data_IF_826176655172
#
_entry.id   IF_826176655172
#
_cell.length_a   1.000
_cell.length_b   1.000
_cell.length_c   1.000
_cell.angle_alpha   90.00
_cell.angle_beta   90.00
_cell.angle_gamma   90.00
#
_symmetry.space_group_name_H-M   'P 1'
#
loop_
_entity.id
_entity.type
_entity.pdbx_description
1 polymer ?
#
# COMPACT_ATOMS: atom_id res chain seq x y z
N UNK A 1 0.68 -2.26 -17.90
CA UNK A 1 0.69 -3.61 -17.21
C UNK A 1 1.51 -3.74 -16.14
N UNK A 2 2.84 -4.25 -17.27
CA UNK A 2 4.22 -4.94 -16.82
C UNK A 2 4.88 -4.08 -15.34
N UNK A 3 4.66 -2.82 -15.65
CA UNK A 3 5.83 -2.02 -14.69
C UNK A 3 4.79 -2.16 -13.11
N UNK A 4 4.04 -1.77 -13.67
CA UNK A 4 3.08 -1.63 -12.24
C UNK A 4 3.05 -2.30 -11.25
N UNK A 5 2.57 -3.45 -11.17
CA UNK A 5 2.69 -4.51 -10.51
C UNK A 5 3.71 -4.72 -10.15
N UNK A 6 4.99 -4.65 -10.82
CA UNK A 6 6.33 -4.90 -10.59
C UNK A 6 6.66 -3.72 -9.14
N UNK A 7 6.46 -2.74 -9.44
CA UNK A 7 6.45 -1.54 -8.36
C UNK A 7 5.74 -1.75 -7.20
N UNK A 8 4.86 -2.29 -7.12
CA UNK A 8 3.57 -2.55 -5.97
C UNK A 8 4.16 -3.69 -5.34
N UNK A 9 5.31 -4.45 -5.66
CA UNK A 9 5.58 -5.52 -5.31
C UNK A 9 7.19 -5.23 -4.59
N UNK A 10 8.21 -3.97 -5.48
CA UNK A 10 8.74 -3.68 -4.59
C UNK A 10 8.26 -2.52 -3.52
N UNK A 11 7.27 -1.88 -3.35
CA UNK A 11 6.59 -0.87 -2.14
C UNK A 11 6.23 -1.94 -1.35
N UNK A 12 5.96 -2.94 -1.77
CA UNK A 12 5.20 -4.10 -0.36
C UNK A 12 6.35 -4.53 0.15
N UNK A 13 6.87 -5.12 -0.43
CA UNK A 13 8.82 -5.38 0.39
C UNK A 13 9.73 -4.56 0.88
N UNK A 14 9.08 -3.55 0.79
CA UNK A 14 10.21 -2.12 1.48
C UNK A 14 11.19 -1.96 0.36
N UNK A 15 11.57 -2.41 -0.53
CA UNK A 15 12.76 -1.95 -1.65
C UNK A 15 13.45 -0.72 -2.26
N UNK A 16 13.96 -0.17 -1.69
CA UNK A 16 14.83 1.02 -2.38
C UNK A 16 14.98 0.81 -3.44
N UNK A 17 15.63 1.86 -4.38
CA UNK A 17 16.56 1.68 -5.74
C UNK A 17 17.25 0.42 -5.81
N UNK A 18 18.34 0.64 -4.67
CA UNK A 18 19.41 0.21 -4.46
C UNK A 18 19.18 -1.57 -4.20
N UNK A 19 18.80 -1.58 -3.93
CA UNK A 19 17.73 -3.17 -4.00
C UNK A 19 17.40 -3.84 -5.12
N UNK A 20 16.56 -2.91 -5.92
CA UNK A 20 16.29 -3.66 -6.88
C UNK A 20 17.45 -3.64 -8.12
N UNK A 21 18.33 -2.55 -8.10
CA UNK A 21 19.53 -2.77 -8.83
C UNK A 21 20.44 -3.87 -8.63
N UNK A 22 20.49 -4.49 -7.05
CA UNK A 22 20.89 -5.45 -6.91
C UNK A 22 20.63 -6.87 -7.40
N UNK A 23 19.47 -6.77 -7.23
CA UNK A 23 18.75 -7.89 -7.92
C UNK A 23 18.62 -8.23 -9.39
N UNK A 24 18.25 -7.01 -10.56
CA UNK A 24 19.28 -7.00 -11.35
C UNK A 24 20.47 -7.26 -11.87
N UNK A 25 21.47 -7.31 -11.39
CA UNK A 25 22.35 -7.57 -11.38
C UNK A 25 22.60 -8.65 -11.12
N UNK A 26 21.82 -9.33 -10.29
CA UNK A 26 21.86 -10.79 -10.17
C UNK A 26 21.29 -11.65 -11.19
N UNK A 27 20.11 -10.79 -11.76
CA UNK A 27 20.05 -11.71 -13.22
C UNK A 27 20.27 -11.09 -14.73
N UNK A 28 21.58 -10.91 -14.58
CA UNK A 28 22.05 -10.09 -15.12
C UNK A 28 21.22 -9.30 -16.63
N UNK A 29 20.55 -8.44 -15.73
CA UNK A 29 19.47 -7.46 -16.43
C UNK A 29 20.48 -6.06 -16.43
N UNK A 30 19.94 -5.33 -17.42
CA UNK A 30 20.47 -4.12 -17.13
C UNK A 30 20.14 -2.92 -16.22
N UNK A 31 20.83 -2.20 -15.87
CA UNK A 31 20.46 -1.13 -14.69
C UNK A 31 19.64 -0.48 -15.54
N UNK A 32 18.66 -0.18 -14.58
CA UNK A 32 17.06 0.96 -14.52
C UNK A 32 17.41 2.38 -14.63
N UNK A 33 16.93 3.38 -14.89
CA UNK A 33 17.17 4.60 -15.13
C UNK A 33 16.73 4.87 -13.57
N UNK A 34 17.35 5.98 -12.86
CA UNK A 34 16.62 6.33 -11.14
C UNK A 34 15.41 7.44 -11.33
N UNK A 35 15.21 7.96 -12.22
CA UNK A 35 14.36 8.89 -12.83
C UNK A 35 13.28 8.17 -13.22
N UNK A 36 13.53 7.32 -14.34
CA UNK A 36 12.14 5.97 -14.51
C UNK A 36 11.48 5.58 -12.67
N UNK A 37 12.80 5.25 -12.24
CA UNK A 37 12.34 4.47 -10.79
C UNK A 37 11.84 5.33 -9.83
N UNK A 38 11.89 6.67 -10.03
CA UNK A 38 11.15 7.75 -9.32
C UNK A 38 9.64 8.02 -9.87
N UNK A 39 9.44 7.65 -10.80
CA UNK A 39 8.51 8.22 -11.55
C UNK A 39 7.02 7.09 -10.96
N UNK A 40 7.49 5.86 -11.33
CA UNK A 40 6.90 4.69 -11.09
C UNK A 40 6.56 4.37 -9.45
N UNK A 41 7.71 4.90 -8.97
CA UNK A 41 7.72 4.60 -7.15
C UNK A 41 6.59 5.55 -6.78
N UNK A 42 6.62 6.68 -7.36
CA UNK A 42 5.32 7.79 -6.90
C UNK A 42 4.15 7.57 -7.46
N UNK A 43 3.93 7.01 -8.38
CA UNK A 43 2.79 6.90 -9.03
C UNK A 43 2.13 5.34 -7.98
N UNK A 44 2.80 4.23 -8.07
CA UNK A 44 2.40 3.52 -6.97
C UNK A 44 2.16 4.08 -5.69
N UNK A 45 3.02 4.72 -5.40
CA UNK A 45 2.99 5.66 -3.53
C UNK A 45 1.43 6.01 -3.86
N UNK A 46 1.16 6.97 -4.55
CA UNK A 46 -0.25 7.37 -4.72
C UNK A 46 -1.41 7.10 -4.40
N UNK A 47 -1.18 5.81 -5.49
CA UNK A 47 -2.22 5.00 -5.00
C UNK A 47 -2.34 4.50 -4.10
N UNK A 48 -1.28 3.82 -3.40
CA UNK A 48 -1.57 2.84 -1.89
C UNK A 48 -1.73 4.15 -1.24
N UNK A 49 -1.43 5.09 -1.06
CA UNK A 49 -1.40 6.46 -0.15
C UNK A 49 -3.07 6.63 0.36
N UNK A 50 -4.04 6.59 -1.12
CA UNK A 50 -5.47 6.37 -1.63
C UNK A 50 -5.89 5.64 -1.04
N UNK A 51 -5.96 4.03 -0.93
CA UNK A 51 -5.89 3.04 -0.34
C UNK A 51 -5.91 2.79 0.93
N UNK A 52 -5.02 3.16 1.34
CA UNK A 52 -4.66 2.96 2.97
C UNK A 52 -5.54 4.59 3.58
N UNK A 53 -6.29 5.48 2.71
CA UNK A 53 -7.03 6.63 3.41
C UNK A 53 -8.10 5.98 3.66
N UNK A 54 -8.72 5.03 2.43
CA UNK A 54 -10.04 4.72 2.35
C UNK A 54 -9.97 3.46 3.20
N UNK A 55 -9.51 2.43 3.36
CA UNK A 55 -9.13 1.64 4.33
C UNK A 55 -9.70 2.30 5.45
N UNK A 56 -8.92 2.96 5.97
CA UNK A 56 -9.14 3.80 7.33
C UNK A 56 -10.37 4.23 7.73
N UNK A 57 -10.89 4.82 7.05
CA UNK A 57 -12.08 5.74 6.82
C UNK A 57 -13.05 4.55 7.01
N UNK A 58 -13.32 3.59 6.59
CA UNK A 58 -13.80 2.55 6.47
C UNK A 58 -14.06 1.66 7.65
N UNK A 59 -12.67 1.49 8.08
CA UNK A 59 -12.32 0.67 9.36
C UNK A 59 -12.69 1.65 10.51
N UNK A 60 -12.83 3.05 10.78
CA UNK A 60 -13.29 3.97 11.82
C UNK A 60 -14.69 3.95 11.76
N UNK A 61 -15.31 4.05 10.48
CA UNK A 61 -17.01 3.82 10.41
C UNK A 61 -17.62 2.69 10.83
N UNK A 62 -16.81 1.52 10.69
CA UNK A 62 -17.04 0.37 11.20
C UNK A 62 -17.40 0.49 12.64
N UNK A 63 -16.12 0.63 13.28
CA UNK A 63 -15.63 0.43 14.69
C UNK A 63 -16.99 1.64 15.58
N UNK A 64 -17.37 2.94 14.99
CA UNK A 64 -18.15 3.19 15.20
C UNK A 64 -19.32 2.66 15.24
N UNK A 65 -20.04 2.00 14.31
CA UNK A 65 -20.86 1.59 13.66
C UNK A 65 -21.36 0.04 15.10
N UNK A 66 -20.24 -0.36 15.19
CA UNK A 66 -20.30 -1.74 16.13
C UNK A 66 -20.50 -1.19 17.44
N UNK A 67 -19.55 -0.06 17.86
CA UNK A 67 -19.95 0.28 19.11
C UNK A 67 -21.31 1.24 19.39
N UNK A 68 -21.99 1.53 18.51
CA UNK A 68 -22.98 1.98 18.96
C UNK A 68 -24.09 0.84 19.14
N UNK A 69 -24.33 -0.43 18.30
CA UNK A 69 -24.82 -1.50 18.43
C UNK A 69 -25.18 -2.07 19.66
N UNK A 70 -23.72 -2.16 19.60
CA UNK A 70 -23.61 -3.00 20.94
C UNK A 70 -23.99 -1.99 22.41
N UNK A 71 -23.78 -0.59 22.48
CA UNK A 71 -24.41 0.18 23.25
C UNK A 71 -25.67 0.22 23.30
N UNK A 72 -26.46 -0.19 22.32
CA UNK A 72 -27.71 -0.26 22.39
C UNK A 72 -28.44 -1.32 22.60
N UNK A 73 -27.83 -2.79 22.58
CA UNK A 73 -28.25 -3.92 22.77
C UNK A 73 -27.37 -3.90 24.55
N UNK A 74 -26.58 -3.32 25.27
CA UNK A 74 -26.83 -3.33 26.59
C UNK A 74 -27.66 -2.49 27.48
N UNK A 75 -28.09 -1.56 26.76
CA UNK A 75 -29.10 -0.94 27.49
C UNK A 75 -30.71 -1.35 27.28
N UNK A 76 -30.65 -2.72 26.24
CA UNK A 76 -31.69 -2.94 26.64
C UNK A 76 -31.71 -4.51 27.38
N UNK A 77 -30.66 -4.49 28.05
CA UNK A 77 -30.34 -5.69 28.91
C UNK A 77 -30.11 -5.36 30.39
N UNK A 78 -30.60 -3.67 30.68
CA UNK A 78 -30.45 -3.43 31.81
C UNK A 78 -31.80 -3.25 32.28
#
# INVERSE_FOLDING_TARGET
IFPIVFFLGILHSGLGWTHVQKLFACMNIPYFNFKTFKIYEREVGLVAEKIAEESCKEATALERKLTLEQAEIIKQQL
#
